data_IF_422695483295
#
_entry.id   IF_422695483295
#
_cell.length_a   1.000
_cell.length_b   1.000
_cell.length_c   1.000
_cell.angle_alpha   90.00
_cell.angle_beta   90.00
_cell.angle_gamma   90.00
#
_symmetry.space_group_name_H-M   'P 1'
#
loop_
_entity.id
_entity.type
_entity.pdbx_description
1 polymer ?
#
# COMPACT_ATOMS: atom_id res chain seq x y z
N UNK A 1 20.48 6.07 11.17
CA UNK A 1 19.64 6.64 11.53
C UNK A 1 18.67 7.11 10.40
N UNK A 2 19.11 7.29 9.00
CA UNK A 2 18.79 7.65 8.35
C UNK A 2 17.71 6.99 7.34
N UNK A 3 17.81 5.85 7.94
CA UNK A 3 16.22 4.94 6.95
C UNK A 3 14.81 5.00 7.89
N UNK A 4 15.32 5.29 9.20
CA UNK A 4 14.36 5.84 10.17
C UNK A 4 13.65 7.18 10.07
N UNK A 5 14.77 7.66 9.51
CA UNK A 5 14.20 9.43 8.96
C UNK A 5 13.67 9.44 7.66
N UNK A 6 14.22 8.51 7.19
CA UNK A 6 12.98 8.35 5.48
C UNK A 6 12.24 7.57 5.84
N UNK A 7 11.83 6.50 6.45
CA UNK A 7 10.86 5.76 6.50
C UNK A 7 9.55 6.96 7.49
N UNK A 8 10.28 7.61 8.75
CA UNK A 8 9.33 8.77 9.38
C UNK A 8 8.67 9.65 8.27
N UNK A 9 9.59 10.50 7.49
CA UNK A 9 9.37 11.18 6.82
C UNK A 9 8.24 10.85 5.39
N UNK A 10 8.60 9.56 4.86
CA UNK A 10 7.34 9.10 4.34
C UNK A 10 6.10 8.71 4.52
N UNK A 11 6.12 8.20 5.77
CA UNK A 11 4.86 7.91 6.84
C UNK A 11 4.22 9.50 7.32
N UNK A 12 4.92 10.58 7.48
CA UNK A 12 4.35 11.85 7.34
C UNK A 12 3.87 12.24 6.27
N UNK A 13 4.57 12.39 5.56
CA UNK A 13 4.28 13.06 4.11
C UNK A 13 3.04 12.31 3.54
N UNK A 14 2.46 10.50 3.92
CA UNK A 14 1.42 9.95 3.93
C UNK A 14 0.35 10.39 4.21
N UNK A 15 0.93 10.83 5.84
CA UNK A 15 -0.68 11.01 6.78
C UNK A 15 -0.52 12.59 6.08
N UNK A 16 -0.29 13.67 5.79
CA UNK A 16 -0.41 15.05 5.59
C UNK A 16 -1.14 15.02 4.04
N UNK A 17 -0.69 14.13 2.84
CA UNK A 17 -0.97 14.50 1.99
C UNK A 17 -2.75 13.58 1.65
N UNK A 18 -2.69 12.12 2.51
CA UNK A 18 -4.08 11.73 2.57
C UNK A 18 -5.22 12.67 2.90
N UNK A 19 -4.66 13.09 4.75
CA UNK A 19 -5.72 14.00 5.08
C UNK A 19 -6.49 15.28 4.41
N UNK A 20 -4.88 15.87 3.67
CA UNK A 20 -5.59 17.11 2.57
C UNK A 20 -6.50 16.76 1.61
N UNK A 21 -6.06 15.53 1.35
CA UNK A 21 -6.73 14.50 -0.47
C UNK A 21 -8.19 14.66 0.36
N UNK A 22 -8.50 14.11 1.44
CA UNK A 22 -9.55 13.57 2.12
C UNK A 22 -10.11 14.83 2.71
N UNK A 23 -9.84 15.99 3.21
CA UNK A 23 -10.86 16.98 3.49
C UNK A 23 -10.98 17.84 2.31
N UNK A 24 -10.54 17.87 1.33
CA UNK A 24 -10.91 18.69 -0.33
C UNK A 24 -12.46 18.06 -0.75
N UNK A 25 -12.74 17.12 -1.05
CA UNK A 25 -14.21 15.94 -1.13
C UNK A 25 -15.20 17.20 -0.17
N UNK A 26 -14.68 16.85 1.12
CA UNK A 26 -15.69 17.34 2.60
C UNK A 26 -16.03 18.80 2.40
N UNK A 27 -14.66 19.58 2.02
CA UNK A 27 -15.02 21.61 1.84
C UNK A 27 -15.82 21.71 0.97
N UNK A 28 -15.38 21.54 -0.35
CA UNK A 28 -16.51 22.22 -1.70
C UNK A 28 -17.44 21.09 -1.36
N UNK A 29 -18.84 22.32 -0.83
CA UNK A 29 -20.06 21.62 -1.39
C UNK A 29 -20.11 20.99 -2.74
N UNK A 30 -20.42 20.15 -2.49
CA UNK A 30 -20.02 18.80 -3.88
C UNK A 30 -22.01 18.79 -3.70
N UNK A 31 -22.34 18.77 -5.69
CA UNK A 31 -23.70 17.96 -5.59
C UNK A 31 -23.76 16.43 -4.75
N UNK A 32 -24.53 15.79 -4.68
CA UNK A 32 -24.61 14.59 -4.20
C UNK A 32 -24.15 13.55 -5.44
N UNK A 33 -24.23 13.82 -6.53
CA UNK A 33 -23.99 13.66 -7.77
C UNK A 33 -22.19 13.62 -7.93
N UNK A 34 -21.81 14.31 -7.92
CA UNK A 34 -20.47 14.49 -7.77
C UNK A 34 -19.25 13.75 -6.30
N UNK A 35 -20.24 14.24 -5.63
CA UNK A 35 -19.95 13.20 -4.28
C UNK A 35 -19.64 11.50 -4.84
N UNK A 36 -20.75 11.32 -5.43
CA UNK A 36 -20.55 10.02 -6.09
C UNK A 36 -19.22 9.30 -6.86
N UNK A 37 -19.57 10.43 -7.71
CA UNK A 37 -18.16 9.99 -8.87
C UNK A 37 -16.96 10.13 -8.08
N UNK A 38 -16.66 10.84 -6.99
CA UNK A 38 -15.48 10.66 -6.11
C UNK A 38 -15.34 9.44 -5.38
N UNK A 39 -16.81 9.06 -4.95
CA UNK A 39 -16.77 7.48 -4.65
C UNK A 39 -16.64 6.46 -5.50
N UNK A 40 -17.03 6.55 -6.46
CA UNK A 40 -17.13 5.45 -7.59
C UNK A 40 -15.40 5.39 -7.84
N UNK A 41 -14.54 6.63 -8.05
CA UNK A 41 -12.80 6.87 -8.58
C UNK A 41 -12.37 6.21 -7.38
N UNK A 42 -12.51 6.68 -6.10
CA UNK A 42 -12.03 5.96 -4.80
C UNK A 42 -11.81 4.50 -5.03
N UNK A 43 -13.05 4.22 -5.10
CA UNK A 43 -13.17 2.51 -5.13
C UNK A 43 -12.88 1.94 -6.02
N UNK A 44 -12.24 2.82 -7.24
CA UNK A 44 -12.02 2.10 -8.62
C UNK A 44 -10.78 2.27 -8.20
N UNK A 45 -10.02 3.23 -7.93
CA UNK A 45 -8.22 3.66 -7.64
C UNK A 45 -8.08 2.65 -6.60
N UNK A 46 -8.46 2.45 -5.64
CA UNK A 46 -8.44 1.41 -4.53
C UNK A 46 -8.44 0.33 -5.00
N UNK A 47 -9.18 -0.46 -5.62
CA UNK A 47 -8.99 -1.84 -6.15
C UNK A 47 -8.15 -1.95 -7.27
N UNK A 48 -7.60 -0.46 -7.64
CA UNK A 48 -6.66 -0.77 -8.79
C UNK A 48 -5.12 -0.67 -8.37
N UNK A 49 -4.96 -0.11 -6.96
CA UNK A 49 -3.82 -0.19 -6.83
C UNK A 49 -3.71 -1.77 -6.00
N UNK A 50 -5.24 -2.41 -5.38
CA UNK A 50 -4.86 -3.92 -4.88
C UNK A 50 -4.70 -4.92 -5.92
N UNK A 51 -4.95 -4.81 -7.21
CA UNK A 51 -5.00 -5.82 -8.26
C UNK A 51 -2.96 -5.45 -8.89
N UNK A 52 -2.97 -4.23 -9.05
CA UNK A 52 -1.33 -4.25 -10.00
C UNK A 52 -0.44 -3.96 -8.90
N UNK A 53 -0.71 -3.90 -7.90
CA UNK A 53 0.87 -3.81 -6.72
C UNK A 53 0.43 -4.44 -5.49
N UNK A 54 -0.50 -4.42 -4.77
CA UNK A 54 -0.24 -5.16 -3.29
C UNK A 54 -0.80 -6.48 -3.68
N UNK A 55 -1.29 -7.13 -4.64
CA UNK A 55 -1.71 -8.33 -4.78
C UNK A 55 -0.20 -9.39 -5.69
N UNK A 56 0.24 -8.39 -6.71
CA UNK A 56 1.13 -9.11 -6.99
C UNK A 56 3.10 -9.19 -6.35
N UNK A 57 3.11 -7.99 -5.23
CA UNK A 57 3.90 -7.61 -4.45
C UNK A 57 4.06 -8.91 -3.11
N UNK A 58 2.35 -8.83 -2.26
CA UNK A 58 2.06 -9.76 -1.78
C UNK A 58 2.56 -11.08 -1.95
N UNK A 59 2.24 -11.81 -3.07
CA UNK A 59 2.12 -12.92 -3.90
C UNK A 59 4.11 -13.21 -3.77
N UNK A 60 4.41 -12.03 -4.22
CA UNK A 60 6.25 -12.38 -4.67
C UNK A 60 6.51 -12.99 -2.95
N UNK A 61 6.17 -12.13 -2.14
CA UNK A 61 7.00 -12.30 -0.60
C UNK A 61 6.55 -13.13 -0.24
N UNK A 62 5.47 -13.97 -0.22
CA UNK A 62 5.10 -15.49 0.14
C UNK A 62 6.47 -15.70 -0.32
N UNK A 63 5.93 -16.38 -1.91
CA UNK A 63 7.05 -17.54 -2.70
C UNK A 63 8.32 -17.32 -2.21
N UNK A 64 8.85 -16.14 -2.37
CA UNK A 64 10.61 -15.62 -1.81
C UNK A 64 10.93 -16.22 -0.69
N UNK A 65 9.42 -16.08 0.54
CA UNK A 65 10.12 -16.57 1.91
C UNK A 65 9.81 -18.22 2.23
N UNK A 66 9.20 -19.01 1.03
CA UNK A 66 9.04 -20.42 1.00
C UNK A 66 10.32 -20.95 0.19
N UNK A 67 11.21 -20.22 -0.48
CA UNK A 67 11.92 -20.57 -1.14
C UNK A 67 13.33 -20.80 -0.03
N UNK A 68 13.58 -19.92 1.07
CA UNK A 68 14.56 -19.99 1.98
C UNK A 68 14.42 -21.32 3.05
N UNK A 69 12.86 -22.17 3.53
CA UNK A 69 12.51 -22.74 3.79
C UNK A 69 13.32 -23.92 3.72
N UNK A 70 13.48 -24.69 2.23
CA UNK A 70 14.08 -25.54 2.02
C UNK A 70 15.79 -26.03 2.24
N UNK A 71 15.95 -25.55 3.35
CA UNK A 71 17.21 -25.97 3.96
C UNK A 71 17.56 -26.80 4.84
N UNK A 72 17.23 -28.17 5.05
CA UNK A 72 17.65 -29.53 5.48
C UNK A 72 18.46 -29.77 5.67
N UNK A 73 19.44 -28.89 5.99
CA UNK A 73 20.77 -29.48 6.55
C UNK A 73 21.59 -29.67 7.94
N UNK A 74 20.52 -31.06 7.65
CA UNK A 74 21.08 -32.04 8.80
C UNK A 74 21.70 -33.53 8.24
N UNK A 75 22.77 -33.30 8.05
CA UNK A 75 23.36 -34.83 8.30
C UNK A 75 24.33 -35.08 6.27
N UNK A 76 25.28 -34.80 5.67
CA UNK A 76 26.40 -35.69 5.51
C UNK A 76 27.68 -34.95 5.89
N UNK A 77 28.68 -35.74 6.31
CA UNK A 77 29.66 -34.94 7.07
C UNK A 77 30.57 -34.04 5.90
N UNK A 78 32.06 -33.08 6.37
CA UNK A 78 33.05 -32.82 6.54
C UNK A 78 33.74 -32.16 7.48
#
# INVERSE_FOLDING_TARGET
MDEILTLLGLSGAMLIGCYLAGIIPLTISLSEEKLKLVTVLGAGLLVGTALAVIIPEGVHAMYSTVEHQENPEVIVGK
#
